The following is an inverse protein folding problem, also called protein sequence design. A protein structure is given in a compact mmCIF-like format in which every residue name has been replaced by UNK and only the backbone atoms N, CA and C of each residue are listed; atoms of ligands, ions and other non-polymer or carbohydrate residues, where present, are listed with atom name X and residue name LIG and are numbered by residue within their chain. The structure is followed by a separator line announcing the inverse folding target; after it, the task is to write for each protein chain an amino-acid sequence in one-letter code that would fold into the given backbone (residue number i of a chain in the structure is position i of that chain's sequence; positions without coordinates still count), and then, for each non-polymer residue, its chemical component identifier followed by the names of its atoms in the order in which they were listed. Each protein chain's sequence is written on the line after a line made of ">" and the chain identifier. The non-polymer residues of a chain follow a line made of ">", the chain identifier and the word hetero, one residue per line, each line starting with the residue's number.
data_IF_124160291899
#
_entry.id   IF_124160291899
#
_cell.length_a   1.000
_cell.length_b   1.000
_cell.length_c   1.000
_cell.angle_alpha   90.00
_cell.angle_beta   90.00
_cell.angle_gamma   90.00
#
_symmetry.space_group_name_H-M   'P 1'
#
loop_
_entity.id
_entity.type
_entity.pdbx_description
1 polymer ?
#
# COMPACT_ATOMS: atom_id res chain seq x y z
N UNK A 1 15.51 -11.97 11.72
CA UNK A 1 14.68 -10.70 11.86
C UNK A 1 15.06 -9.89 10.54
N UNK A 2 13.86 -9.28 9.52
CA UNK A 2 14.43 -9.36 8.17
C UNK A 2 14.49 -7.45 8.51
N UNK A 3 15.73 -6.73 8.41
CA UNK A 3 16.13 -5.25 7.98
C UNK A 3 15.61 -4.17 7.46
N UNK A 4 14.46 -4.41 7.58
CA UNK A 4 13.61 -2.97 7.02
C UNK A 4 14.36 -1.62 6.97
N UNK A 5 14.73 -1.08 6.14
CA UNK A 5 14.86 0.24 6.17
C UNK A 5 14.17 1.06 5.12
N UNK A 6 13.44 1.69 5.93
CA UNK A 6 12.10 2.55 5.20
C UNK A 6 12.77 4.36 4.91
N UNK A 7 12.68 4.37 3.72
CA UNK A 7 13.39 5.58 3.24
C UNK A 7 11.87 6.74 4.07
N UNK A 8 12.15 8.44 3.80
CA UNK A 8 11.06 9.34 4.09
C UNK A 8 9.85 8.68 3.06
N UNK A 9 8.70 8.96 3.94
CA UNK A 9 7.40 8.71 3.37
C UNK A 9 7.01 10.27 2.74
N UNK A 10 6.54 10.25 1.49
CA UNK A 10 5.89 11.14 0.71
C UNK A 10 4.85 10.80 0.31
N UNK A 11 4.11 11.97 -0.28
CA UNK A 11 2.53 11.81 -0.42
C UNK A 11 2.23 12.14 -2.01
N UNK A 12 1.51 10.92 -2.64
CA UNK A 12 1.62 10.74 -4.11
C UNK A 12 0.08 11.73 -4.39
N UNK A 13 0.14 12.62 -5.17
CA UNK A 13 -1.57 13.19 -5.78
C UNK A 13 -1.77 12.65 -6.91
N UNK A 14 -3.50 13.04 -7.44
CA UNK A 14 -3.99 12.96 -8.36
C UNK A 14 -3.06 13.76 -9.19
N UNK A 15 -2.73 13.66 -10.84
CA UNK A 15 -2.06 14.79 -11.40
C UNK A 15 -2.75 15.55 -12.23
N UNK A 16 -4.06 14.96 -12.48
CA UNK A 16 -5.69 16.13 -12.84
C UNK A 16 -6.46 15.93 -11.84
N UNK A 17 -6.39 16.69 -10.61
CA UNK A 17 -7.53 16.76 -9.84
C UNK A 17 -8.85 17.36 -10.68
N UNK A 18 -9.71 16.74 -10.19
CA UNK A 18 -11.08 17.59 -10.20
C UNK A 18 -11.68 18.45 -9.12
N UNK A 19 -11.99 19.78 -9.55
CA UNK A 19 -11.93 20.89 -8.52
C UNK A 19 -13.14 20.48 -8.04
N UNK A 20 -13.84 19.74 -7.31
CA UNK A 20 -14.13 19.60 -6.67
C UNK A 20 -14.73 19.08 -5.29
N UNK A 21 -15.51 19.87 -4.00
CA UNK A 21 -15.02 19.19 -2.61
C UNK A 21 -16.17 18.01 -2.55
N UNK A 22 -15.75 17.32 -3.41
CA UNK A 22 -16.90 16.00 -2.56
C UNK A 22 -16.82 15.32 -2.24
N UNK A 23 -17.46 14.83 -0.92
CA UNK A 23 -17.52 13.85 -0.57
C UNK A 23 -18.50 12.59 -0.61
N UNK A 24 -18.30 11.55 -0.39
CA UNK A 24 -18.98 10.08 -0.51
C UNK A 24 -19.49 9.53 0.76
N UNK A 25 -20.28 9.12 1.29
CA UNK A 25 -20.81 8.44 2.99
C UNK A 25 -21.05 7.10 2.18
N UNK A 26 -20.33 6.18 2.75
CA UNK A 26 -20.36 4.82 2.70
C UNK A 26 -21.55 4.49 3.02
N UNK A 27 -21.91 3.42 2.52
CA UNK A 27 -23.67 2.57 3.08
C UNK A 27 -22.78 2.10 4.09
N UNK A 28 -24.51 1.39 4.76
CA UNK A 28 -24.33 0.93 5.86
C UNK A 28 -23.30 -0.55 6.08
N UNK A 29 -23.14 -0.60 4.77
CA UNK A 29 -22.22 -1.83 4.87
C UNK A 29 -21.22 -2.11 5.00
N UNK A 30 -20.10 -1.06 3.90
CA UNK A 30 -19.07 -0.36 3.80
C UNK A 30 -18.82 0.16 5.61
N UNK A 31 -19.57 0.97 6.12
CA UNK A 31 -19.51 1.21 7.48
C UNK A 31 -19.33 0.37 8.37
N UNK A 32 -19.61 -0.50 8.32
CA UNK A 32 -19.45 -2.26 9.09
C UNK A 32 -18.09 -2.54 9.23
N UNK A 33 -17.14 -2.31 8.17
CA UNK A 33 -15.70 -2.70 8.03
C UNK A 33 -14.42 -1.70 8.60
N UNK A 34 -14.91 -0.77 9.85
CA UNK A 34 -14.40 0.04 10.23
C UNK A 34 -13.23 -0.53 11.14
N UNK A 35 -13.36 -1.49 11.82
CA UNK A 35 -12.24 -2.75 12.66
C UNK A 35 -11.02 -3.30 11.40
N UNK A 36 -11.33 -3.22 10.39
CA UNK A 36 -11.16 -4.35 9.17
C UNK A 36 -10.41 -3.70 8.10
N UNK A 37 -9.29 -2.32 8.61
CA UNK A 37 -8.13 -2.00 7.24
C UNK A 37 -7.56 -3.20 6.35
N UNK A 38 -7.50 -3.30 5.69
CA UNK A 38 -7.27 -4.26 4.55
C UNK A 38 -5.81 -4.07 4.52
N UNK A 39 -5.07 -5.22 4.47
CA UNK A 39 -3.23 -5.17 3.93
C UNK A 39 -3.16 -6.32 2.84
N UNK A 40 -3.07 -6.21 1.99
CA UNK A 40 -2.35 -7.18 0.71
C UNK A 40 -0.45 -6.48 0.41
N UNK A 41 -0.49 -7.98 0.25
CA UNK A 41 0.91 -8.29 0.17
C UNK A 41 0.95 -8.97 -1.67
N UNK A 42 1.22 -8.07 -2.29
CA UNK A 42 2.13 -8.53 -3.98
C UNK A 42 3.84 -8.87 -3.66
N UNK A 43 3.92 -10.22 -4.33
CA UNK A 43 5.75 -10.48 -4.50
C UNK A 43 5.70 -10.65 -6.38
N UNK A 44 6.95 -10.04 -6.34
CA UNK A 44 7.06 -9.47 -7.36
C UNK A 44 9.03 -10.03 -7.67
N UNK A 45 8.86 -11.92 -8.16
CA UNK A 45 10.63 -11.88 -8.36
C UNK A 45 10.92 -11.42 -9.83
N UNK A 46 11.92 -11.41 -9.34
CA UNK A 46 12.93 -10.61 -10.66
C UNK A 46 14.47 -12.21 -10.81
N UNK A 47 12.59 -13.01 -11.16
CA UNK A 47 14.01 -14.32 -12.11
C UNK A 47 14.86 -13.85 -13.07
N UNK A 48 14.50 -13.08 -13.96
CA UNK A 48 15.56 -12.47 -14.69
C UNK A 48 16.88 -12.03 -14.50
N UNK A 49 16.98 -11.77 -13.32
CA UNK A 49 18.18 -10.74 -12.53
C UNK A 49 18.33 -9.30 -13.43
N UNK A 50 17.36 -8.68 -13.33
CA UNK A 50 16.94 -7.44 -13.71
C UNK A 50 17.69 -6.26 -12.86
N UNK A 51 18.30 -5.08 -13.33
CA UNK A 51 18.72 -3.80 -12.55
C UNK A 51 17.43 -3.45 -11.84
N UNK A 52 18.38 -2.44 -10.47
CA UNK A 52 17.21 -1.83 -10.23
C UNK A 52 16.31 -0.95 -10.78
N UNK A 53 16.95 -0.40 -11.79
CA UNK A 53 16.08 1.05 -13.15
C UNK A 53 15.17 0.21 -13.99
N UNK A 54 15.40 -1.42 -14.42
CA UNK A 54 14.93 -1.92 -15.07
C UNK A 54 13.66 -3.14 -14.62
N UNK A 55 14.06 -3.22 -13.21
CA UNK A 55 13.13 -3.92 -12.67
C UNK A 55 12.08 -3.43 -11.43
N UNK A 56 10.69 -2.87 -12.07
CA UNK A 56 9.62 -2.41 -11.21
C UNK A 56 10.18 -0.84 -10.73
N UNK A 57 11.00 -0.19 -11.55
CA UNK A 57 11.51 0.97 -11.41
C UNK A 57 10.44 2.30 -10.57
N UNK A 58 10.89 2.85 -9.08
CA UNK A 58 9.92 3.60 -8.63
C UNK A 58 9.46 4.30 -9.23
N UNK A 59 10.47 5.11 -9.56
CA UNK A 59 9.94 6.61 -10.03
C UNK A 59 8.53 6.25 -11.18
N UNK A 60 8.44 5.13 -12.29
CA UNK A 60 7.54 5.02 -13.17
C UNK A 60 6.20 4.52 -12.03
N UNK A 61 6.13 3.07 -11.13
CA UNK A 61 5.31 3.40 -9.91
C UNK A 61 4.74 4.51 -9.60
N UNK A 62 5.34 5.97 -9.04
CA UNK A 62 5.18 6.73 -8.41
C UNK A 62 4.39 7.66 -9.67
N UNK A 63 4.72 7.81 -11.14
CA UNK A 63 3.75 8.32 -12.04
C UNK A 63 2.73 7.93 -12.47
N UNK A 64 2.59 6.56 -12.36
CA UNK A 64 1.69 5.87 -12.91
C UNK A 64 0.14 5.96 -11.58
N UNK A 65 1.08 5.65 -10.46
CA UNK A 65 0.07 6.03 -9.42
C UNK A 65 -1.07 7.22 -9.03
N UNK A 66 -0.01 8.37 -9.62
CA UNK A 66 -0.74 9.61 -10.16
C UNK A 66 -1.40 9.74 -10.96
N UNK A 67 -1.41 9.67 -12.25
CA UNK A 67 -1.89 9.14 -13.36
C UNK A 67 -3.53 8.32 -12.86
N UNK A 68 -3.40 7.47 -12.36
CA UNK A 68 -4.23 6.29 -11.86
C UNK A 68 -5.22 6.97 -10.64
N UNK A 69 -4.70 8.02 -9.87
CA UNK A 69 -5.29 8.50 -9.14
C UNK A 69 -6.63 9.50 -9.81
N UNK A 70 -6.07 9.97 -10.80
CA UNK A 70 -7.71 10.56 -11.36
C UNK A 70 -8.44 9.73 -12.16
N UNK A 71 -8.54 8.39 -11.76
CA UNK A 71 -9.77 7.74 -12.26
C UNK A 71 -10.22 7.08 -10.53
N UNK A 72 -9.29 7.19 -9.91
CA UNK A 72 -10.16 6.52 -8.13
C UNK A 72 -9.46 7.71 -7.44
N UNK A 73 -10.49 9.00 -7.24
CA UNK A 73 -9.95 9.94 -6.89
C UNK A 73 -9.82 9.67 -5.17
N UNK A 74 -11.28 8.51 -4.66
CA UNK A 74 -11.66 8.10 -3.28
C UNK A 74 -9.80 7.84 -2.57
N UNK A 75 -9.26 7.08 -3.32
CA UNK A 75 -7.45 7.01 -2.94
C UNK A 75 -7.13 7.91 -2.26
N UNK A 76 -7.08 8.66 -3.01
CA UNK A 76 -6.37 10.26 -2.58
C UNK A 76 -6.88 11.05 -1.71
N UNK A 77 -7.94 10.42 -1.14
CA UNK A 77 -9.13 11.18 -0.25
C UNK A 77 -8.95 11.39 1.38
N UNK A 78 -9.20 11.58 2.23
CA UNK A 78 -9.07 11.65 3.71
C UNK A 78 -10.57 10.89 4.43
N UNK A 79 -10.57 10.01 5.06
CA UNK A 79 -11.78 9.35 5.36
C UNK A 79 -12.14 9.66 7.06
N UNK A 80 -13.05 10.44 7.24
CA UNK A 80 -13.92 10.17 8.49
C UNK A 80 -14.96 9.68 8.98
N UNK A 81 -15.68 10.27 9.78
CA UNK A 81 -16.82 9.50 10.73
C UNK A 81 -17.87 10.90 10.48
N UNK A 82 -19.20 10.33 9.77
CA UNK A 82 -19.78 11.67 10.33
C UNK A 82 -20.94 11.32 11.33
N UNK A 83 -21.86 12.31 11.34
CA UNK A 83 -22.91 12.01 12.93
C UNK A 83 -23.59 11.15 13.34
N UNK A 84 -23.07 10.49 12.41
CA UNK A 84 -24.33 9.18 12.28
C UNK A 84 -23.44 7.89 12.48
N UNK A 85 -21.88 8.01 12.25
CA UNK A 85 -21.40 6.88 12.48
C UNK A 85 -21.15 6.03 11.43
N UNK A 86 -21.61 6.91 9.87
CA UNK A 86 -21.22 6.28 9.06
C UNK A 86 -20.22 6.95 8.43
N UNK A 87 -19.14 6.33 7.50
CA UNK A 87 -17.79 6.65 7.35
C UNK A 87 -17.84 7.41 5.80
N UNK A 88 -17.34 8.78 5.87
CA UNK A 88 -17.51 9.49 4.50
C UNK A 88 -16.01 9.62 4.45
N UNK A 89 -15.52 9.64 2.75
CA UNK A 89 -14.31 9.90 2.55
C UNK A 89 -14.23 11.15 1.92
N UNK A 90 -13.55 11.90 1.93
CA UNK A 90 -13.16 13.49 1.48
C UNK A 90 -12.44 12.99 0.28
N UNK A 91 -13.27 13.95 -1.16
CA UNK A 91 -11.77 13.74 -2.52
C UNK A 91 -10.83 14.73 -2.69
N UNK A 92 -10.30 15.14 -1.16
CA UNK A 92 -9.82 16.33 -1.18
C UNK A 92 -8.03 16.38 -1.56
N UNK A 93 -7.91 15.34 -2.89
CA UNK A 93 -6.90 15.18 -3.27
C UNK A 93 -5.29 15.37 -2.35
N UNK A 94 -5.84 14.73 -0.81
CA UNK A 94 -4.02 15.39 0.05
C UNK A 94 -3.25 13.77 -0.50
N UNK A 95 -3.82 13.27 -0.99
CA UNK A 95 -2.94 11.90 -1.74
C UNK A 95 -2.92 10.68 -0.47
N UNK A 96 -2.32 9.54 -1.49
CA UNK A 96 -1.91 8.05 -1.37
C UNK A 96 -0.74 8.57 -0.18
N UNK A 97 -0.59 7.87 0.95
CA UNK A 97 0.70 7.74 1.55
C UNK A 97 2.03 6.83 0.51
N UNK A 98 2.66 7.06 0.61
CA UNK A 98 4.09 6.30 -0.28
C UNK A 98 5.38 6.26 0.19
N UNK A 99 6.20 5.32 0.61
CA UNK A 99 7.21 4.82 1.07
C UNK A 99 7.80 3.50 0.44
N UNK A 100 9.03 4.13 -0.02
CA UNK A 100 10.11 2.94 -0.84
C UNK A 100 10.88 2.53 0.79
N UNK A 101 11.26 1.23 0.33
CA UNK A 101 11.90 0.63 1.52
C UNK A 101 12.91 -0.27 0.75
N UNK A 102 13.94 -0.57 1.75
CA UNK A 102 15.25 -1.51 1.41
C UNK A 102 15.56 -3.20 2.37
N UNK A 103 15.60 -4.25 1.88
CA UNK A 103 16.17 -5.29 2.93
C UNK A 103 17.49 -5.45 2.35
N UNK A 104 18.25 -4.93 2.50
CA UNK A 104 19.89 -5.64 2.21
C UNK A 104 20.21 -6.78 2.32
N UNK A 105 19.62 -7.06 3.55
CA UNK A 105 20.01 -8.67 3.96
C UNK A 105 19.45 -10.27 3.47
N UNK A 106 18.53 -9.61 2.89
CA UNK A 106 17.64 -10.99 2.77
C UNK A 106 17.20 -11.23 1.19
N UNK A 107 17.17 -12.36 0.27
CA UNK A 107 16.32 -12.15 -0.77
C UNK A 107 14.57 -12.81 -0.83
N UNK A 108 14.18 -12.97 -1.75
CA UNK A 108 12.73 -13.28 -1.66
C UNK A 108 12.20 -14.39 -0.74
N UNK A 109 13.53 -15.67 -1.00
CA UNK A 109 13.29 -17.07 -0.38
C UNK A 109 13.31 -16.93 1.04
N UNK A 110 13.71 -15.48 1.56
CA UNK A 110 13.40 -15.67 2.95
C UNK A 110 12.06 -15.37 3.48
N UNK A 111 10.98 -14.35 2.91
CA UNK A 111 9.29 -14.13 3.15
C UNK A 111 8.74 -15.69 2.45
N UNK A 112 9.02 -15.60 0.93
CA UNK A 112 8.27 -16.85 0.43
C UNK A 112 8.88 -17.81 0.16
N UNK A 113 9.81 -18.84 1.24
CA UNK A 113 10.64 -19.69 1.18
C UNK A 113 9.76 -20.90 0.02
N UNK A 114 10.53 -21.62 -1.19
CA UNK A 114 9.80 -22.43 -2.13
C UNK A 114 10.06 -23.74 -0.92
N UNK A 115 8.99 -24.14 -0.97
CA UNK A 115 7.92 -24.96 -0.04
C UNK A 115 8.12 -26.10 -0.88
N UNK A 116 8.33 -27.28 -0.12
CA UNK A 116 7.37 -28.76 -0.75
C UNK A 116 5.88 -28.86 -0.77
N UNK A 117 5.60 -29.18 -1.81
CA UNK A 117 4.06 -29.40 -2.26
C UNK A 117 2.81 -29.72 -0.70
N UNK A 118 3.55 -30.44 -0.13
CA UNK A 118 2.66 -31.17 1.46
C UNK A 118 2.65 -29.81 2.74
N UNK A 119 4.10 -28.96 2.70
CA UNK A 119 3.59 -27.87 3.47
C UNK A 119 3.06 -26.33 3.53
N UNK A 120 2.80 -26.19 4.40
CA UNK A 120 1.72 -24.96 4.89
C UNK A 120 2.52 -23.78 4.68
N UNK A 121 1.90 -22.48 3.63
CA UNK A 121 2.52 -21.01 3.48
C UNK A 121 2.93 -20.24 4.98
N UNK A 122 4.06 -20.08 5.49
CA UNK A 122 4.12 -19.35 6.48
C UNK A 122 3.78 -17.69 6.64
N UNK A 123 2.14 -17.80 6.68
CA UNK A 123 1.26 -16.45 6.63
C UNK A 123 1.86 -15.53 8.13
N UNK A 124 2.26 -15.74 9.02
CA UNK A 124 3.20 -15.51 10.00
C UNK A 124 4.34 -14.81 9.72
N UNK A 125 5.31 -15.42 9.04
CA UNK A 125 6.25 -14.48 8.68
C UNK A 125 6.31 -13.65 8.24
N UNK A 126 5.81 -13.54 6.93
CA UNK A 126 5.20 -12.19 6.09
C UNK A 126 4.77 -11.17 6.59
N UNK A 127 3.62 -11.16 7.21
CA UNK A 127 2.76 -10.54 7.94
C UNK A 127 3.25 -9.67 9.64
N UNK A 128 4.02 -10.51 10.25
CA UNK A 128 5.12 -10.11 11.36
C UNK A 128 6.01 -9.18 10.81
N UNK A 129 6.29 -9.10 9.01
CA UNK A 129 7.46 -8.26 9.06
C UNK A 129 7.22 -6.93 8.68
N UNK A 130 8.14 -5.85 9.02
CA UNK A 130 7.83 -4.59 8.38
C UNK A 130 7.46 -3.87 7.49
N UNK A 131 6.68 -4.66 6.26
CA UNK A 131 6.54 -4.39 4.83
C UNK A 131 4.92 -3.50 4.63
N UNK A 132 4.59 -3.37 5.82
CA UNK A 132 3.24 -1.84 5.88
C UNK A 132 3.72 -0.61 6.11
N UNK A 133 3.25 0.25 5.94
CA UNK A 133 2.48 1.33 6.45
C UNK A 133 1.19 1.53 6.42
N UNK A 134 0.58 1.48 7.60
CA UNK A 134 -1.00 0.80 8.00
C UNK A 134 -1.84 2.13 8.22
N UNK A 135 -2.68 2.06 7.53
CA UNK A 135 -3.65 3.25 7.79
C UNK A 135 -4.66 3.31 9.13
N UNK A 136 -4.97 4.05 9.71
CA UNK A 136 -5.46 4.05 10.81
C UNK A 136 -7.08 2.92 10.74
N UNK A 137 -7.29 2.62 11.66
CA UNK A 137 -8.53 1.82 11.70
C UNK A 137 -9.80 2.31 12.59
N UNK A 138 -9.54 3.63 12.51
CA UNK A 138 -10.51 4.73 13.58
C UNK A 138 -11.36 5.85 12.16
N UNK A 139 -11.12 5.05 11.12
CA UNK A 139 -11.28 6.15 9.75
C UNK A 139 -10.99 7.62 10.14
N UNK A 140 -9.76 7.87 10.56
CA UNK A 140 -9.15 8.96 10.18
C UNK A 140 -8.01 9.28 9.57
N UNK A 141 -7.68 10.02 8.77
CA UNK A 141 -6.49 10.36 7.76
C UNK A 141 -6.47 9.59 6.22
N UNK A 142 -5.68 9.00 6.19
CA UNK A 142 -5.46 8.73 4.45
C UNK A 142 -6.16 7.56 4.60
N UNK A 143 -6.88 7.57 3.22
CA UNK A 143 -7.64 6.20 2.32
C UNK A 143 -6.62 5.35 2.20
N UNK A 144 -5.62 5.15 1.71
CA UNK A 144 -4.30 4.14 0.85
C UNK A 144 -2.91 4.77 1.44
N UNK A 145 -2.59 3.84 1.58
CA UNK A 145 -0.76 3.69 1.79
C UNK A 145 -0.13 2.50 0.93
N UNK A 146 0.96 2.88 0.44
CA UNK A 146 1.66 1.83 -0.16
C UNK A 146 2.66 1.94 0.05
N UNK A 147 3.62 0.47 0.38
CA UNK A 147 4.71 0.28 0.38
C UNK A 147 5.85 -0.62 -0.23
N UNK A 148 6.94 -0.04 -1.18
CA UNK A 148 7.92 -0.76 -1.80
C UNK A 148 9.23 -1.11 -1.46
N UNK A 149 8.80 -2.43 -1.33
CA UNK A 149 10.37 -3.13 -0.31
C UNK A 149 11.21 -3.54 -1.54
N UNK A 150 12.14 -3.21 -1.45
CA UNK A 150 13.18 -3.83 -2.43
C UNK A 150 14.21 -4.65 -1.88
N UNK A 151 14.49 -5.73 -2.42
CA UNK A 151 15.09 -7.14 -1.57
C UNK A 151 16.92 -7.09 -2.09
N UNK A 152 17.52 -7.70 -1.35
CA UNK A 152 18.82 -7.68 -2.29
C UNK A 152 19.06 -8.39 -3.52
N UNK A 153 18.01 -9.40 -3.36
CA UNK A 153 18.12 -9.70 -5.26
C UNK A 153 17.21 -8.60 -6.14
N UNK A 154 16.71 -7.35 -5.70
CA UNK A 154 16.31 -6.64 -6.70
C UNK A 154 14.55 -7.03 -6.52
N UNK A 155 14.49 -8.05 -6.34
CA UNK A 155 12.72 -8.67 -6.01
C UNK A 155 12.00 -7.79 -5.09
N UNK A 156 10.76 -7.31 -5.35
CA UNK A 156 9.69 -6.31 -4.25
C UNK A 156 9.00 -6.91 -3.92
N UNK A 157 8.49 -6.35 -3.23
CA UNK A 157 7.29 -6.67 -2.16
C UNK A 157 6.93 -5.86 -1.89
N UNK A 158 5.62 -6.11 -2.36
CA UNK A 158 4.36 -4.46 -2.64
C UNK A 158 3.40 -4.73 -1.62
N UNK A 159 3.40 -4.01 -0.89
CA UNK A 159 2.00 -3.59 0.40
C UNK A 159 1.50 -2.60 0.26
N UNK A 160 -0.09 -2.42 -0.07
CA UNK A 160 -1.10 -2.01 0.04
C UNK A 160 -2.16 -1.77 1.02
N UNK A 161 -1.86 -0.65 1.83
CA UNK A 161 -2.98 -1.30 3.16
C UNK A 161 -3.95 0.81 2.83
N UNK A 162 -5.36 0.34 2.98
CA UNK A 162 -5.98 0.77 2.73
C UNK A 162 -7.47 0.54 3.44
N UNK A 163 -8.22 1.18 3.32
CA UNK A 163 -9.52 1.26 4.32
C UNK A 163 -10.15 0.33 3.84
N UNK A 164 -11.09 -0.60 4.33
CA UNK A 164 -11.89 -1.61 3.35
C UNK A 164 -13.51 -1.41 2.97
#
# INVERSE_FOLDING_TARGET
>A
MADIIKQNTITIKCSNPTKTDDCITCMAVESNTKQYPISMIWVYSNSENLSKADFLPTEHLKTTLSDALNYFPILAGRITEDAKGNATIHLTNEGVIFTEATCPNHTLDYFIPRMPQDEEFDYEHINTSDLAVKVSNDWTGPCTSIQVTRLKCNSVILNISAFH
#
